data_IF_483794179987
#
_entry.id   IF_483794179987
#
_cell.length_a   1.000
_cell.length_b   1.000
_cell.length_c   1.000
_cell.angle_alpha   90.00
_cell.angle_beta   90.00
_cell.angle_gamma   90.00
#
_symmetry.space_group_name_H-M   'P 1'
#
loop_
_entity.id
_entity.type
_entity.pdbx_description
1 polymer ?
#
# COMPACT_ATOMS: atom_id res chain seq x y z
N UNK A 1 -24.58 16.60 -29.01
CA UNK A 1 -23.92 17.32 -27.35
C UNK A 1 -22.26 18.06 -27.77
N UNK A 2 -22.36 19.22 -27.51
CA UNK A 2 -20.75 19.58 -27.26
C UNK A 2 -19.97 19.52 -26.46
N UNK A 3 -19.37 18.19 -26.73
CA UNK A 3 -17.90 18.35 -25.15
C UNK A 3 -17.26 19.46 -25.18
N UNK A 4 -17.24 20.57 -24.01
CA UNK A 4 -16.31 21.15 -23.87
C UNK A 4 -14.95 20.59 -23.70
N UNK A 5 -13.80 20.77 -24.20
CA UNK A 5 -12.57 20.40 -23.54
C UNK A 5 -12.50 21.03 -22.25
N UNK A 6 -12.31 19.83 -21.16
CA UNK A 6 -11.89 20.54 -19.72
C UNK A 6 -10.29 21.07 -20.02
N UNK A 7 -10.24 22.05 -19.12
CA UNK A 7 -8.80 22.97 -19.32
C UNK A 7 -7.45 21.96 -18.47
N UNK A 8 -6.65 21.98 -18.51
CA UNK A 8 -5.36 21.27 -17.90
C UNK A 8 -5.21 20.85 -16.63
N UNK A 9 -6.11 23.01 -15.86
CA UNK A 9 -6.00 23.07 -14.53
C UNK A 9 -7.58 22.50 -14.33
N UNK A 10 -8.32 22.63 -14.52
CA UNK A 10 -9.40 21.66 -13.93
C UNK A 10 -9.75 20.08 -13.91
N UNK A 11 -8.61 19.74 -15.16
CA UNK A 11 -8.38 18.09 -14.84
C UNK A 11 -7.36 17.91 -13.47
N UNK A 12 -5.99 18.70 -13.54
CA UNK A 12 -5.13 18.80 -11.82
C UNK A 12 -6.06 18.87 -10.80
N UNK A 13 -6.77 20.13 -11.12
CA UNK A 13 -8.23 19.91 -10.11
C UNK A 13 -8.70 18.81 -9.39
N UNK A 14 -9.61 18.62 -10.23
CA UNK A 14 -10.43 16.88 -10.11
C UNK A 14 -9.10 15.75 -9.78
N UNK A 15 -7.86 15.54 -10.50
CA UNK A 15 -7.15 14.43 -10.09
C UNK A 15 -6.45 15.05 -8.38
N UNK A 16 -6.42 16.14 -7.96
CA UNK A 16 -5.76 16.36 -6.65
C UNK A 16 -7.05 16.40 -5.63
N UNK A 17 -8.43 16.53 -6.06
CA UNK A 17 -9.54 16.43 -5.27
C UNK A 17 -9.57 14.53 -4.86
N UNK A 18 -9.47 13.96 -6.21
CA UNK A 18 -9.69 12.59 -6.01
C UNK A 18 -8.61 11.63 -4.77
N UNK A 19 -7.57 11.89 -4.94
CA UNK A 19 -6.06 11.92 -4.12
C UNK A 19 -6.84 12.01 -2.75
N UNK A 20 -6.81 13.24 -2.38
CA UNK A 20 -7.74 13.85 -1.15
C UNK A 20 -8.70 12.75 -0.53
N UNK A 21 -10.06 12.30 -2.09
CA UNK A 21 -10.85 11.76 -1.36
C UNK A 21 -10.35 10.22 -1.12
N UNK A 22 -9.59 9.05 -1.68
CA UNK A 22 -9.18 8.31 -1.33
C UNK A 22 -8.08 7.97 -0.34
N UNK A 23 -7.36 9.20 0.25
CA UNK A 23 -6.53 9.11 1.55
C UNK A 23 -7.63 9.14 2.52
N UNK A 24 -8.53 10.34 2.36
CA UNK A 24 -9.70 10.56 3.62
C UNK A 24 -10.66 9.04 3.61
N UNK A 25 -10.74 8.26 2.53
CA UNK A 25 -11.37 7.17 2.95
C UNK A 25 -10.58 5.99 3.42
N UNK A 26 -9.03 5.66 3.23
CA UNK A 26 -8.09 5.18 3.98
C UNK A 26 -8.04 5.63 5.66
N UNK A 27 -7.62 6.61 5.53
CA UNK A 27 -7.58 7.19 7.20
C UNK A 27 -8.87 6.62 7.57
N UNK A 28 -10.23 7.19 7.24
CA UNK A 28 -11.29 6.83 8.12
C UNK A 28 -11.77 5.87 8.39
N UNK A 29 -11.13 4.57 7.24
CA UNK A 29 -11.26 2.81 7.34
C UNK A 29 -10.36 2.28 8.43
N UNK A 30 -9.11 2.83 8.54
CA UNK A 30 -8.10 2.83 9.45
C UNK A 30 -8.39 3.36 11.00
N UNK A 31 -9.49 4.38 11.09
CA UNK A 31 -9.61 4.77 12.14
C UNK A 31 -11.03 4.25 13.08
N UNK A 32 -11.92 3.47 12.09
CA UNK A 32 -12.95 2.80 12.27
C UNK A 32 -12.71 1.13 12.58
N UNK A 33 -11.59 0.74 12.96
CA UNK A 33 -11.36 -0.53 13.45
C UNK A 33 -10.95 -0.50 14.96
N UNK A 34 -11.25 -1.19 15.76
CA UNK A 34 -11.58 -2.14 16.97
C UNK A 34 -10.08 -2.12 17.42
N UNK A 35 -9.05 -2.15 17.25
CA UNK A 35 -7.83 -2.09 17.67
C UNK A 35 -7.09 -1.17 16.72
N UNK A 36 -6.05 -0.92 17.12
CA UNK A 36 -4.78 -0.17 16.77
C UNK A 36 -4.10 -0.69 15.44
N UNK A 37 -4.46 -0.27 14.23
CA UNK A 37 -3.66 -0.75 12.83
C UNK A 37 -2.24 -0.38 12.90
N UNK A 38 -1.34 0.37 13.78
CA UNK A 38 -0.27 1.01 14.02
C UNK A 38 1.07 0.10 13.70
N UNK A 39 0.80 -1.16 14.60
CA UNK A 39 1.79 -2.37 14.51
C UNK A 39 1.69 -3.14 13.28
N UNK A 40 0.69 -3.33 12.91
CA UNK A 40 0.54 -3.92 11.45
C UNK A 40 1.52 -2.82 10.14
N UNK A 41 1.17 -1.99 10.13
CA UNK A 41 1.65 -0.85 9.33
C UNK A 41 2.90 -0.80 9.65
N UNK A 42 3.43 -0.80 10.43
CA UNK A 42 5.06 -0.79 10.85
C UNK A 42 5.51 -2.08 10.27
N UNK A 43 5.09 -3.49 10.25
CA UNK A 43 6.05 -4.32 9.88
C UNK A 43 5.30 -4.47 8.44
N UNK A 44 4.16 -4.04 7.77
CA UNK A 44 3.98 -3.75 6.34
C UNK A 44 5.31 -2.75 5.80
N UNK A 45 5.14 -1.53 6.21
CA UNK A 45 6.15 -1.04 5.26
C UNK A 45 7.62 -1.33 5.55
N UNK A 46 8.34 -1.88 7.05
CA UNK A 46 9.46 -2.36 6.98
C UNK A 46 9.71 -3.44 6.09
N UNK A 47 8.85 -3.71 5.59
CA UNK A 47 9.36 -4.92 4.61
C UNK A 47 8.73 -4.12 2.76
N UNK A 48 8.04 -3.79 2.46
CA UNK A 48 8.17 -2.58 1.53
C UNK A 48 9.52 -2.24 0.94
N UNK A 49 9.98 -0.88 2.52
CA UNK A 49 10.85 -0.14 2.34
C UNK A 49 12.10 -1.18 1.96
N UNK A 50 12.42 -2.28 3.08
CA UNK A 50 13.91 -3.31 2.44
C UNK A 50 13.20 -4.26 1.03
N UNK A 51 12.13 -4.40 0.35
CA UNK A 51 12.53 -4.80 -0.95
C UNK A 51 12.90 -3.55 -1.63
N UNK A 52 12.53 -2.69 -1.93
CA UNK A 52 12.80 -1.32 -2.52
C UNK A 52 11.99 -1.42 -4.14
N UNK A 53 10.58 -1.41 -4.68
CA UNK A 53 10.40 -2.08 -5.57
C UNK A 53 10.90 -1.36 -6.50
N UNK A 54 11.45 -0.24 -6.21
CA UNK A 54 11.69 0.97 -7.20
C UNK A 54 13.08 1.51 -7.40
N UNK A 55 13.73 1.06 -6.65
CA UNK A 55 15.05 1.07 -6.49
C UNK A 55 15.06 2.91 -5.85
N UNK A 56 14.16 3.04 -4.64
CA UNK A 56 14.74 4.67 -4.62
C UNK A 56 15.78 4.74 -3.51
N UNK A 57 16.38 3.79 -3.27
CA UNK A 57 17.50 3.81 -1.88
C UNK A 57 18.57 4.55 -3.67
N UNK A 58 18.49 3.64 -4.59
CA UNK A 58 19.94 4.58 -5.54
C UNK A 58 19.75 5.15 -5.68
N UNK A 59 18.25 6.19 -5.77
CA UNK A 59 17.95 7.62 -5.83
C UNK A 59 18.22 8.90 -5.03
N UNK A 60 18.96 8.38 -3.80
CA UNK A 60 18.83 9.38 -2.74
C UNK A 60 17.38 9.53 -2.23
N UNK A 61 16.62 8.48 -2.37
CA UNK A 61 15.59 8.94 -1.00
C UNK A 61 15.24 9.08 0.16
N UNK A 62 13.92 9.14 0.89
CA UNK A 62 13.15 10.22 2.00
C UNK A 62 12.62 9.67 2.97
N UNK A 63 12.77 8.25 3.35
CA UNK A 63 12.24 7.40 4.50
C UNK A 63 10.70 7.29 4.16
N UNK A 64 9.58 8.56 3.15
CA UNK A 64 8.84 8.05 3.28
C UNK A 64 8.22 7.44 2.09
N UNK A 65 8.75 7.14 0.82
CA UNK A 65 8.43 7.03 -0.27
C UNK A 65 7.53 5.88 -0.70
N UNK A 66 7.12 4.81 0.22
CA UNK A 66 6.01 3.91 0.49
C UNK A 66 5.05 4.15 1.46
N UNK A 67 4.93 5.41 2.16
CA UNK A 67 4.10 5.67 3.17
C UNK A 67 2.66 5.29 2.56
N UNK A 68 2.11 5.47 1.49
CA UNK A 68 0.95 5.70 0.88
C UNK A 68 0.61 4.18 0.37
N UNK A 69 1.52 3.61 -0.05
CA UNK A 69 1.27 2.12 -0.77
C UNK A 69 1.20 1.22 0.36
N UNK A 70 2.38 0.93 1.46
CA UNK A 70 2.55 0.42 3.10
C UNK A 70 1.10 0.38 3.59
N UNK A 71 0.74 1.91 3.20
CA UNK A 71 -0.96 2.04 3.87
C UNK A 71 -2.44 1.42 3.53
N UNK A 72 -1.92 1.66 2.08
CA UNK A 72 -3.21 0.51 1.10
C UNK A 72 -3.28 -0.69 1.14
N UNK A 73 -1.62 -1.51 1.54
CA UNK A 73 -1.92 -2.77 1.82
C UNK A 73 -1.94 -3.19 3.18
N UNK A 74 -1.62 -2.29 4.25
CA UNK A 74 -1.89 -2.37 5.27
C UNK A 74 -3.51 -2.70 5.08
N UNK A 75 -4.23 -1.87 4.63
CA UNK A 75 -5.77 -1.69 4.36
C UNK A 75 -5.91 -3.19 4.04
N UNK A 76 -5.84 -4.06 2.83
CA UNK A 76 -6.06 -4.75 2.96
C UNK A 76 -5.46 -6.32 3.72
N UNK A 77 -4.59 -5.99 4.60
CA UNK A 77 -4.19 -7.05 5.38
C UNK A 77 -5.15 -7.24 6.28
N UNK A 78 -5.64 -5.84 6.99
CA UNK A 78 -6.52 -5.87 8.19
C UNK A 78 -8.33 -6.31 7.72
N UNK A 79 -8.42 -6.12 6.34
CA UNK A 79 -9.75 -6.90 6.18
C UNK A 79 -9.23 -8.12 5.47
N UNK A 80 -8.61 -8.92 5.60
CA UNK A 80 -8.66 -10.35 5.50
C UNK A 80 -7.60 -10.85 6.60
N UNK A 81 -7.31 -10.65 7.95
CA UNK A 81 -6.95 -11.31 8.82
C UNK A 81 -6.73 -12.67 9.08
N UNK A 82 -8.78 -13.10 9.21
CA UNK A 82 -8.70 -14.42 9.54
C UNK A 82 -8.23 -15.40 8.12
N UNK A 83 -8.13 -14.46 6.75
CA UNK A 83 -8.15 -15.79 5.89
C UNK A 83 -6.63 -14.85 4.85
N UNK A 84 -5.53 -14.67 5.71
CA UNK A 84 -4.78 -13.79 5.08
C UNK A 84 -3.79 -14.69 4.23
N UNK A 85 -4.06 -14.88 3.18
CA UNK A 85 -3.06 -16.08 1.93
C UNK A 85 -2.52 -15.16 1.11
N UNK A 86 -1.37 -15.86 0.94
CA UNK A 86 0.07 -15.50 0.69
C UNK A 86 0.11 -14.83 -0.91
N UNK A 87 -0.27 -15.64 -1.82
CA UNK A 87 -1.17 -15.64 -3.21
C UNK A 87 -1.86 -14.41 -3.80
N UNK A 88 -2.39 -14.27 -2.75
CA UNK A 88 -3.68 -12.98 -2.40
C UNK A 88 -3.21 -11.45 -2.14
N UNK A 89 -2.56 -11.74 -1.16
CA UNK A 89 -1.53 -10.64 -0.49
C UNK A 89 -0.35 -9.91 -1.92
N UNK A 90 0.53 -11.19 -2.63
CA UNK A 90 1.02 -10.99 -3.24
C UNK A 90 0.69 -10.02 -4.46
N UNK A 91 -0.85 -10.39 -4.84
CA UNK A 91 -1.28 -10.01 -6.08
C UNK A 91 -2.25 -8.69 -5.65
N UNK A 92 -2.23 -8.26 -4.78
CA UNK A 92 -2.62 -6.97 -3.84
C UNK A 92 -1.46 -5.98 -3.88
N UNK A 93 -0.35 -6.34 -3.48
CA UNK A 93 1.05 -5.71 -3.18
C UNK A 93 1.35 -5.23 -4.86
N UNK A 94 1.07 -6.47 -6.00
CA UNK A 94 1.63 -6.16 -7.00
C UNK A 94 0.71 -5.09 -7.79
N UNK A 95 -1.01 -5.28 -7.83
CA UNK A 95 -1.65 -4.37 -7.93
C UNK A 95 -1.54 -2.96 -7.52
N UNK A 96 -1.42 -2.84 -5.97
CA UNK A 96 -1.12 -1.39 -5.19
C UNK A 96 0.49 -0.32 -6.09
N UNK A 97 1.49 -1.42 -5.93
CA UNK A 97 2.90 -1.02 -6.71
C UNK A 97 2.60 -0.84 -8.13
N UNK A 98 1.92 -1.27 -8.85
CA UNK A 98 1.49 -0.90 -10.37
C UNK A 98 0.85 0.17 -10.50
N UNK A 99 -0.18 0.23 -9.49
CA UNK A 99 -1.19 1.18 -9.38
C UNK A 99 -0.02 2.88 -9.13
N UNK A 100 0.46 2.86 -8.34
CA UNK A 100 1.28 3.62 -7.63
C UNK A 100 2.42 4.45 -8.54
N UNK A 101 3.01 3.76 -8.85
CA UNK A 101 4.33 3.96 -10.02
C UNK A 101 4.25 3.48 -11.47
N UNK A 102 2.98 2.86 -11.93
CA UNK A 102 2.85 2.87 -13.09
C UNK A 102 4.19 2.30 -14.14
N UNK A 103 4.86 2.36 -15.27
CA UNK A 103 5.63 2.16 -15.56
C UNK A 103 7.26 1.94 -15.16
N UNK A 104 7.46 2.45 -13.90
CA UNK A 104 8.36 2.12 -13.22
C UNK A 104 8.80 0.92 -12.11
N UNK A 105 7.42 0.23 -12.13
CA UNK A 105 7.51 -0.82 -11.46
C UNK A 105 6.65 -2.28 -12.44
N UNK A 106 7.60 -3.48 -12.97
CA UNK A 106 7.77 -4.13 -13.50
C UNK A 106 7.33 -5.81 -12.87
N UNK A 107 6.27 -6.42 -12.12
CA UNK A 107 6.32 -7.34 -11.33
C UNK A 107 6.92 -8.59 -11.86
N UNK A 108 8.07 -8.82 -10.71
CA UNK A 108 8.71 -10.00 -11.42
C UNK A 108 8.85 -11.18 -10.36
N UNK A 109 7.79 -11.39 -9.50
CA UNK A 109 7.21 -12.37 -8.67
C UNK A 109 7.88 -11.64 -7.35
N UNK A 110 8.85 -11.23 -6.93
CA UNK A 110 9.34 -10.97 -5.31
C UNK A 110 8.48 -10.55 -4.54
N UNK A 111 6.81 -10.04 -5.06
CA UNK A 111 5.83 -9.31 -4.53
C UNK A 111 5.73 -10.90 -3.74
N UNK A 112 5.62 -12.19 -3.85
CA UNK A 112 5.42 -13.21 -3.20
C UNK A 112 5.75 -13.59 -1.99
N UNK A 113 7.08 -13.32 -2.12
CA UNK A 113 8.55 -13.71 -1.19
C UNK A 113 7.78 -12.23 0.23
N UNK A 114 7.88 -11.37 -0.33
CA UNK A 114 7.53 -10.44 0.23
C UNK A 114 6.21 -10.36 1.67
N UNK A 115 5.12 -11.21 0.61
CA UNK A 115 4.00 -11.48 0.77
C UNK A 115 4.09 -12.38 2.33
N UNK A 116 4.35 -13.53 2.00
CA UNK A 116 5.02 -14.24 3.04
C UNK A 116 5.81 -14.27 4.12
N UNK A 117 6.96 -13.13 3.90
CA UNK A 117 7.66 -12.27 5.11
C UNK A 117 6.78 -11.47 5.91
N UNK A 118 5.56 -10.64 5.44
CA UNK A 118 5.10 -10.01 5.89
C UNK A 118 4.09 -11.20 7.01
N UNK A 119 3.04 -12.07 6.45
CA UNK A 119 2.24 -13.38 7.01
C UNK A 119 3.10 -13.78 8.37
N UNK A 120 4.29 -13.72 7.78
CA UNK A 120 5.45 -14.36 9.01
C UNK A 120 5.38 -13.91 10.24
N UNK A 121 5.58 -12.53 9.90
CA UNK A 121 6.25 -11.28 10.69
C UNK A 121 4.60 -11.03 11.79
N UNK A 122 3.52 -10.92 10.96
CA UNK A 122 2.33 -10.97 11.61
C UNK A 122 1.93 -11.70 12.69
N UNK A 123 2.35 -13.09 12.14
CA UNK A 123 2.08 -14.21 12.88
C UNK A 123 3.13 -14.20 14.70
N UNK A 124 4.48 -13.91 13.79
CA UNK A 124 5.22 -13.87 15.20
C UNK A 124 4.74 -12.88 16.59
N UNK A 125 4.53 -12.03 15.90
CA UNK A 125 3.67 -10.66 16.67
C UNK A 125 2.58 -10.92 17.14
N UNK A 126 1.56 -11.80 16.63
CA UNK A 126 0.20 -12.30 17.53
C UNK A 126 1.05 -13.18 18.65
N UNK A 127 1.43 -14.13 18.71
CA UNK A 127 2.52 -15.01 19.54
C UNK A 127 2.87 -14.35 20.60
N UNK A 128 4.02 -13.29 20.42
CA UNK A 128 4.11 -12.73 21.55
C UNK A 128 3.28 -11.63 22.32
N UNK A 129 2.08 -12.04 22.30
CA UNK A 129 0.78 -11.12 23.15
C UNK A 129 -0.01 -11.89 23.56
N UNK A 130 0.12 -13.37 23.33
CA UNK A 130 -1.21 -14.63 23.77
C UNK A 130 -0.31 -15.12 24.94
#
# INVERSE_FOLDING_TARGET
>A
MKFRAVSPETRMNYMMWSLQQEIRKEEKYLASLDYDPSPIMKIVKARIDAWDPVHFIEMDGQDDEYDTESRSITIYVTKHLDALDETALAQAIDRIITKAFLDLYVPSGESLEVAGHIIADLKQSKEVRA
#
